data_IF_878583579122
#
_entry.id   IF_878583579122
#
_cell.length_a   1.000
_cell.length_b   1.000
_cell.length_c   1.000
_cell.angle_alpha   90.00
_cell.angle_beta   90.00
_cell.angle_gamma   90.00
#
_symmetry.space_group_name_H-M   'P 1'
#
loop_
_entity.id
_entity.type
_entity.pdbx_description
1 polymer ?
#
# COMPACT_ATOMS: atom_id res chain seq x y z
N UNK A 1 -23.93 -6.19 -13.96
CA UNK A 1 -23.54 -6.69 -13.12
C UNK A 1 -23.35 -5.63 -12.34
N UNK A 2 -23.61 -5.87 -10.75
CA UNK A 2 -23.17 -4.73 -9.84
C UNK A 2 -22.04 -5.22 -8.78
N UNK A 3 -21.84 -6.28 -8.80
CA UNK A 3 -20.55 -6.96 -8.30
C UNK A 3 -19.35 -7.09 -9.19
N UNK A 4 -17.73 -6.70 -9.38
CA UNK A 4 -16.69 -7.33 -9.92
C UNK A 4 -16.18 -8.32 -8.93
N UNK A 5 -16.03 -9.65 -9.52
CA UNK A 5 -14.69 -10.93 -8.45
C UNK A 5 -13.50 -10.58 -9.44
N UNK A 6 -12.69 -10.80 -8.94
CA UNK A 6 -11.22 -10.77 -9.30
C UNK A 6 -10.07 -11.84 -8.87
N UNK A 7 -9.48 -12.62 -9.51
CA UNK A 7 -8.79 -13.65 -8.83
C UNK A 7 -7.35 -13.53 -9.99
N UNK A 8 -6.17 -13.49 -8.97
CA UNK A 8 -4.84 -13.78 -9.94
C UNK A 8 -3.91 -14.67 -9.16
N UNK A 9 -2.85 -14.77 -9.18
CA UNK A 9 -1.52 -15.33 -8.87
C UNK A 9 -0.45 -14.96 -9.72
N UNK A 10 0.90 -14.76 -9.06
CA UNK A 10 2.39 -14.61 -9.56
C UNK A 10 3.46 -16.16 -8.77
N UNK A 11 3.97 -16.64 -9.79
CA UNK A 11 5.31 -17.17 -9.18
C UNK A 11 6.42 -16.39 -9.82
N UNK A 12 7.28 -16.40 -8.99
CA UNK A 12 8.92 -15.65 -9.14
C UNK A 12 9.79 -16.59 -8.87
N UNK A 13 10.96 -16.93 -9.41
CA UNK A 13 12.14 -17.74 -9.12
C UNK A 13 13.47 -16.74 -9.50
N UNK A 14 14.57 -16.53 -8.63
CA UNK A 14 15.20 -15.81 -9.03
C UNK A 14 16.56 -16.28 -8.33
N UNK A 15 17.70 -16.66 -9.36
CA UNK A 15 18.70 -17.03 -8.66
C UNK A 15 19.96 -15.87 -8.71
N UNK A 16 20.75 -15.76 -7.92
CA UNK A 16 22.20 -15.04 -7.78
C UNK A 16 22.89 -15.54 -7.39
N UNK A 17 23.98 -15.89 -7.99
CA UNK A 17 25.81 -16.27 -7.42
C UNK A 17 26.19 -15.23 -7.48
N UNK A 18 27.05 -14.91 -6.62
CA UNK A 18 27.93 -14.35 -5.78
C UNK A 18 28.89 -14.74 -5.57
N UNK A 19 30.34 -14.68 -6.25
CA UNK A 19 31.69 -15.42 -5.38
C UNK A 19 31.96 -14.96 -3.83
N UNK A 20 31.68 -14.16 -3.69
CA UNK A 20 32.01 -13.85 -2.20
C UNK A 20 30.58 -13.92 -1.01
N UNK A 21 29.64 -14.78 -1.76
CA UNK A 21 28.64 -14.34 -0.80
C UNK A 21 27.65 -15.80 -0.82
N UNK A 22 28.30 -17.09 -2.17
CA UNK A 22 27.52 -18.00 -2.70
C UNK A 22 26.39 -18.02 -3.45
N UNK A 23 25.63 -19.27 -3.45
CA UNK A 23 24.06 -19.33 -4.38
C UNK A 23 23.16 -18.64 -3.46
N UNK A 24 22.54 -18.28 -3.96
CA UNK A 24 21.17 -17.73 -3.02
C UNK A 24 19.69 -17.94 -4.14
N UNK A 25 19.18 -18.56 -4.13
CA UNK A 25 17.93 -18.89 -4.79
C UNK A 25 16.42 -17.81 -3.75
N UNK A 26 16.00 -17.25 -4.53
CA UNK A 26 14.77 -16.69 -3.85
C UNK A 26 13.56 -17.03 -4.51
N UNK A 27 12.53 -17.73 -4.07
CA UNK A 27 10.77 -18.12 -4.36
C UNK A 27 10.00 -17.14 -3.85
N UNK A 28 8.96 -16.64 -5.01
CA UNK A 28 7.95 -15.58 -4.44
C UNK A 28 7.01 -16.13 -5.06
N UNK A 29 5.83 -15.99 -4.41
CA UNK A 29 4.53 -16.13 -5.06
C UNK A 29 3.52 -15.77 -3.95
N UNK A 30 2.05 -15.08 -5.08
CA UNK A 30 1.03 -14.43 -4.70
C UNK A 30 -0.29 -15.19 -5.29
N UNK A 31 -1.08 -15.31 -4.04
CA UNK A 31 -2.78 -15.67 -5.02
C UNK A 31 -3.51 -14.90 -3.97
N UNK A 32 -4.17 -13.94 -4.86
CA UNK A 32 -5.23 -13.19 -4.66
C UNK A 32 -6.45 -13.28 -5.21
N UNK A 33 -7.20 -12.82 -4.16
CA UNK A 33 -9.17 -12.55 -4.78
C UNK A 33 -9.12 -11.28 -4.17
N UNK A 34 -10.72 -10.94 -5.02
CA UNK A 34 -11.09 -9.56 -4.45
C UNK A 34 -12.60 -9.23 -5.31
N UNK A 35 -13.30 -8.57 -4.57
CA UNK A 35 -14.88 -7.93 -4.97
C UNK A 35 -14.44 -6.58 -4.74
N UNK A 36 -15.41 -5.91 -6.06
CA UNK A 36 -15.78 -4.54 -5.96
C UNK A 36 -17.21 -4.36 -6.47
N UNK A 37 -17.67 -2.98 -6.10
CA UNK A 37 -18.80 -2.18 -6.60
C UNK A 37 -18.61 -1.92 -8.02
N UNK A 38 -19.46 -2.09 -9.06
CA UNK A 38 -18.99 -1.65 -10.54
C UNK A 38 -20.01 -0.20 -11.10
N UNK A 39 -20.65 -0.02 -9.74
CA UNK A 39 -21.27 1.02 -10.70
C UNK A 39 -21.05 2.57 -9.49
N UNK A 40 -20.13 3.43 -10.23
CA UNK A 40 -19.35 4.66 -9.76
C UNK A 40 -21.09 5.69 -9.30
N UNK A 41 -21.93 5.35 -10.17
CA UNK A 41 -22.87 6.23 -9.28
C UNK A 41 -23.90 5.01 -8.07
N UNK A 42 -23.57 4.86 -7.29
CA UNK A 42 -24.27 4.10 -6.36
C UNK A 42 -23.29 4.63 -5.39
N UNK A 43 -24.66 4.92 -4.64
CA UNK A 43 -24.45 5.78 -3.14
C UNK A 43 -23.13 4.74 -2.30
N UNK A 44 -23.26 4.07 -2.00
CA UNK A 44 -22.18 3.43 -1.39
C UNK A 44 -21.24 1.91 -2.21
N UNK A 45 -20.39 2.37 -2.46
CA UNK A 45 -19.01 1.92 -2.89
C UNK A 45 -18.30 0.62 -2.40
N UNK A 46 -17.57 -0.07 -2.76
CA UNK A 46 -16.55 -0.99 -1.71
C UNK A 46 -15.42 -1.86 -3.08
N UNK A 47 -14.56 -2.19 -2.09
CA UNK A 47 -13.35 -2.60 -2.91
C UNK A 47 -12.73 -3.31 -1.71
N UNK A 48 -12.85 -4.42 -1.58
CA UNK A 48 -12.20 -5.81 -0.85
C UNK A 48 -11.53 -7.00 -1.28
N UNK A 49 -9.87 -6.77 -1.10
CA UNK A 49 -9.34 -7.91 -1.62
C UNK A 49 -8.11 -8.74 -0.78
N UNK A 50 -8.34 -10.22 -0.90
CA UNK A 50 -7.29 -10.42 0.30
C UNK A 50 -6.35 -11.54 -1.16
N UNK A 51 -4.91 -11.38 -0.29
CA UNK A 51 -4.25 -12.11 -1.13
C UNK A 51 -2.97 -12.59 0.14
N UNK A 52 -2.84 -13.91 -0.37
CA UNK A 52 -1.68 -14.81 0.46
C UNK A 52 -0.30 -14.36 -0.24
N UNK A 53 0.65 -14.05 0.09
CA UNK A 53 2.29 -13.61 -0.20
C UNK A 53 3.00 -14.74 0.49
N UNK A 54 3.55 -14.95 -0.61
CA UNK A 54 4.65 -16.20 0.33
C UNK A 54 6.05 -15.85 -0.77
N UNK A 55 7.15 -16.06 0.43
CA UNK A 55 8.37 -15.62 0.06
C UNK A 55 9.13 -16.91 0.48
N UNK A 56 10.44 -17.39 -0.11
CA UNK A 56 11.14 -17.83 0.57
C UNK A 56 12.83 -17.53 -0.10
N UNK A 57 13.60 -17.11 0.90
CA UNK A 57 15.14 -17.20 0.29
C UNK A 57 15.82 -18.41 0.99
N UNK A 58 16.31 -19.46 -0.01
CA UNK A 58 17.25 -20.53 0.15
C UNK A 58 18.38 -20.25 0.33
N UNK A 59 19.54 -19.90 1.31
CA UNK A 59 21.12 -19.85 1.29
C UNK A 59 21.35 -21.09 2.68
N UNK A 60 22.47 -21.28 2.49
CA UNK A 60 23.40 -22.20 3.01
C UNK A 60 23.26 -21.97 4.71
N UNK A 61 23.81 -20.86 4.60
CA UNK A 61 23.81 -20.04 6.07
C UNK A 61 22.90 -19.30 6.95
N UNK A 62 22.03 -18.94 6.01
CA UNK A 62 20.56 -17.62 6.39
C UNK A 62 19.66 -18.29 5.28
N UNK A 63 18.66 -19.14 5.64
CA UNK A 63 17.30 -19.24 5.07
C UNK A 63 16.69 -18.16 5.34
N UNK A 64 15.45 -17.73 5.05
CA UNK A 64 14.45 -17.14 5.25
C UNK A 64 13.11 -17.56 4.46
N UNK A 65 11.96 -17.16 5.46
CA UNK A 65 11.23 -17.58 4.80
C UNK A 65 10.16 -16.45 5.73
N UNK A 66 8.87 -16.02 5.17
CA UNK A 66 7.97 -15.12 5.42
C UNK A 66 6.50 -15.52 4.51
N UNK A 67 5.59 -15.82 5.21
CA UNK A 67 4.75 -15.77 4.45
C UNK A 67 3.03 -14.44 5.35
N UNK A 68 2.55 -13.25 4.27
CA UNK A 68 2.03 -12.36 4.91
C UNK A 68 0.64 -12.72 4.32
N UNK A 69 -0.60 -12.53 4.88
CA UNK A 69 -2.05 -12.77 4.65
C UNK A 69 -2.45 -11.38 5.12
N UNK A 70 -2.35 -10.53 3.34
CA UNK A 70 -3.02 -9.08 3.39
C UNK A 70 -3.95 -9.15 2.98
N UNK A 71 -5.13 -8.32 3.59
CA UNK A 71 -6.55 -7.70 3.49
C UNK A 71 -6.57 -6.36 3.17
N UNK A 72 -6.68 -5.59 2.05
CA UNK A 72 -7.11 -4.51 1.62
C UNK A 72 -8.80 -4.34 1.48
N UNK A 73 -9.23 -3.30 2.17
CA UNK A 73 -10.78 -2.85 2.03
C UNK A 73 -10.97 -1.73 1.61
N UNK A 74 -11.47 -1.19 1.17
CA UNK A 74 -11.81 0.57 0.83
C UNK A 74 -13.67 0.72 1.02
N UNK A 75 -14.19 1.34 1.86
CA UNK A 75 -15.69 1.61 2.07
C UNK A 75 -15.52 2.97 1.77
N UNK A 76 -16.86 3.36 0.61
CA UNK A 76 -17.14 4.66 0.08
C UNK A 76 -18.72 4.96 0.16
N UNK A 77 -18.52 6.34 0.71
CA UNK A 77 -20.28 6.98 0.51
C UNK A 77 -20.12 8.31 -0.21
N UNK A 78 -20.88 8.20 -1.45
CA UNK A 78 -21.06 9.23 -2.05
C UNK A 78 -22.23 10.18 -1.65
N UNK A 79 -21.59 11.58 -1.19
CA UNK A 79 -22.63 12.40 -0.54
C UNK A 79 -24.14 13.02 -1.58
N UNK A 80 -24.73 14.39 -1.19
CA UNK A 80 -25.38 14.40 -1.80
C UNK A 80 -25.57 15.16 -2.86
N UNK A 81 -23.76 15.44 -3.26
CA UNK A 81 -23.40 16.12 -4.22
C UNK A 81 -21.98 15.42 -4.57
N UNK A 82 -22.73 14.73 -5.94
CA UNK A 82 -21.43 13.80 -6.39
C UNK A 82 -20.31 14.04 -6.52
N UNK A 83 -19.78 15.19 -6.49
CA UNK A 83 -18.19 15.51 -6.31
C UNK A 83 -17.72 15.24 -5.15
N UNK A 84 -18.42 14.65 -4.18
CA UNK A 84 -18.39 14.48 -2.58
C UNK A 84 -18.19 13.12 -2.47
N UNK A 85 -17.23 12.58 -1.37
CA UNK A 85 -17.39 11.18 -0.70
C UNK A 85 -16.44 11.06 0.20
N UNK A 86 -17.16 10.06 1.54
CA UNK A 86 -16.63 9.79 2.39
C UNK A 86 -16.21 8.68 2.15
N UNK A 87 -15.13 8.32 3.03
CA UNK A 87 -14.92 6.60 3.23
C UNK A 87 -13.82 6.22 3.87
N UNK A 88 -13.44 5.13 4.27
CA UNK A 88 -12.24 4.26 4.88
C UNK A 88 -11.61 3.36 4.26
N UNK A 89 -10.50 3.63 4.01
CA UNK A 89 -9.73 2.37 3.49
C UNK A 89 -8.94 2.28 4.79
N UNK A 90 -9.08 0.92 4.93
CA UNK A 90 -7.80 -0.63 5.55
C UNK A 90 -6.85 -1.72 4.65
N UNK A 91 -5.77 -1.72 5.78
CA UNK A 91 -4.95 -2.78 4.87
C UNK A 91 -4.87 -3.17 6.12
N UNK A 92 -4.65 -4.69 6.40
CA UNK A 92 -4.83 -5.62 7.44
C UNK A 92 -3.50 -6.47 7.34
N UNK A 93 -2.40 -6.50 7.52
CA UNK A 93 -1.27 -7.49 7.50
C UNK A 93 -1.30 -8.85 8.64
N UNK A 94 -1.44 -9.54 8.26
CA UNK A 94 -0.46 -10.68 9.49
C UNK A 94 0.07 -11.77 8.26
N UNK A 95 1.56 -11.86 9.74
CA UNK A 95 2.99 -11.65 9.01
C UNK A 95 3.31 -13.09 9.90
N UNK A 96 3.65 -14.01 9.14
CA UNK A 96 4.40 -15.44 9.53
C UNK A 96 5.46 -15.77 9.15
N UNK A 97 6.37 -15.19 10.33
CA UNK A 97 7.86 -15.28 10.31
C UNK A 97 8.40 -16.84 11.00
N UNK A 98 9.38 -17.14 10.72
CA UNK A 98 9.70 -18.68 11.70
C UNK A 98 9.92 -18.61 12.94
N UNK A 99 10.19 -17.06 13.35
CA UNK A 99 10.73 -16.81 15.10
C UNK A 99 9.68 -15.63 15.82
N UNK A 100 9.12 -15.10 14.63
CA UNK A 100 7.71 -14.09 14.89
C UNK A 100 6.78 -14.04 14.29
N UNK A 101 5.40 -13.91 14.53
CA UNK A 101 4.13 -13.82 14.42
C UNK A 101 3.81 -12.00 14.73
N UNK A 102 3.32 -11.21 13.96
CA UNK A 102 2.80 -9.86 13.97
C UNK A 102 2.01 -9.86 13.27
N UNK A 103 0.95 -8.66 13.98
CA UNK A 103 0.30 -8.29 12.98
C UNK A 103 0.13 -6.76 12.60
N UNK A 104 -0.36 -6.06 11.49
CA UNK A 104 -0.62 -4.57 11.27
C UNK A 104 -2.19 -4.11 10.62
N UNK A 105 -2.71 -3.38 11.35
CA UNK A 105 -3.71 -2.14 10.65
C UNK A 105 -3.79 -1.25 10.46
N UNK A 106 -3.76 -0.47 9.32
CA UNK A 106 -3.50 0.50 8.99
C UNK A 106 -5.20 0.91 8.08
N UNK A 107 -5.62 2.14 9.21
CA UNK A 107 -7.21 2.57 9.19
C UNK A 107 -6.94 3.69 8.35
N UNK A 108 -7.96 4.38 7.31
CA UNK A 108 -6.95 5.67 6.61
C UNK A 108 -8.63 6.31 6.59
N UNK A 109 -9.30 6.56 7.41
CA UNK A 109 -10.70 7.34 7.26
C UNK A 109 -10.39 9.18 6.43
N UNK A 110 -11.22 9.00 5.29
CA UNK A 110 -10.75 10.36 4.23
C UNK A 110 -12.07 11.47 4.04
N UNK A 111 -11.85 12.08 3.89
CA UNK A 111 -13.11 13.17 2.83
C UNK A 111 -12.38 13.40 1.62
N UNK A 112 -13.14 13.21 0.49
CA UNK A 112 -12.55 13.88 -0.71
C UNK A 112 -13.34 14.72 -1.29
N UNK A 113 -13.10 15.44 -2.12
CA UNK A 113 -13.89 16.52 -2.82
C UNK A 113 -13.27 16.70 -4.25
N UNK A 114 -13.93 16.86 -5.74
CA UNK A 114 -13.37 17.27 -6.88
C UNK A 114 -14.26 18.70 -7.29
N UNK A 115 -13.81 19.32 -7.84
CA UNK A 115 -14.37 20.60 -8.73
C UNK A 115 -13.71 20.40 -10.06
N UNK A 116 -14.28 21.14 -10.91
CA UNK A 116 -13.38 21.22 -12.45
C UNK A 116 -11.91 21.17 -12.40
N UNK A 117 -11.38 22.04 -11.79
CA UNK A 117 -9.87 22.28 -11.72
C UNK A 117 -9.47 22.27 -10.31
N UNK A 118 -9.92 21.50 -9.68
CA UNK A 118 -9.13 21.18 -8.55
C UNK A 118 -9.63 20.04 -7.51
N UNK A 119 -9.16 19.60 -7.02
CA UNK A 119 -9.30 17.94 -6.39
C UNK A 119 -8.81 18.35 -4.95
N UNK A 120 -9.50 17.62 -3.82
CA UNK A 120 -9.06 17.92 -2.55
C UNK A 120 -9.42 16.24 -1.64
N UNK A 121 -8.17 15.90 -1.03
CA UNK A 121 -8.26 14.66 -0.24
C UNK A 121 -7.99 15.31 1.01
N UNK A 122 -8.77 14.72 2.42
CA UNK A 122 -8.41 15.20 3.81
C UNK A 122 -8.88 13.76 4.02
N UNK A 123 -7.53 13.32 4.90
CA UNK A 123 -7.44 12.23 5.67
C UNK A 123 -6.62 12.03 6.83
N UNK A 124 -6.57 11.06 7.16
CA UNK A 124 -5.67 10.86 8.44
C UNK A 124 -5.03 9.05 8.47
N UNK A 125 -3.79 8.39 8.97
CA UNK A 125 -3.27 7.04 8.84
C UNK A 125 -3.90 6.96 10.21
N UNK A 126 -4.42 5.94 10.37
CA UNK A 126 -4.16 5.55 12.36
C UNK A 126 -3.41 4.03 11.93
N UNK A 127 -2.46 3.93 12.28
CA UNK A 127 -1.20 2.67 12.34
C UNK A 127 -1.13 1.74 13.54
N UNK A 128 -2.24 0.45 13.27
CA UNK A 128 -1.62 -0.40 14.56
C UNK A 128 -0.80 -1.51 14.72
N UNK A 129 -0.02 -1.87 15.45
CA UNK A 129 0.63 -2.93 15.78
C UNK A 129 0.63 -4.14 16.69
N UNK A 130 1.14 -5.11 16.61
CA UNK A 130 0.93 -6.31 17.22
C UNK A 130 2.18 -6.71 17.03
N UNK A 131 2.94 -6.86 18.48
CA UNK A 131 4.67 -7.50 17.99
C UNK A 131 5.07 -6.59 16.85
N UNK A 132 5.21 -5.99 16.77
CA UNK A 132 5.77 -5.05 15.86
C UNK A 132 6.31 -3.51 15.69
N UNK A 133 7.37 -2.97 16.45
CA UNK A 133 7.42 -1.98 17.18
C UNK A 133 6.60 -1.28 18.02
N UNK A 134 6.31 0.00 17.43
CA UNK A 134 5.57 0.79 18.72
C UNK A 134 4.05 0.42 17.71
N UNK A 135 2.84 0.01 18.99
CA UNK A 135 1.63 -0.48 18.95
C UNK A 135 0.79 0.69 18.48
N UNK A 136 1.13 2.11 18.15
CA UNK A 136 0.20 3.00 17.50
C UNK A 136 0.91 4.07 16.92
N UNK A 137 0.74 4.67 15.73
CA UNK A 137 0.40 5.63 15.06
C UNK A 137 -0.08 6.15 14.42
N UNK A 138 0.30 7.72 14.32
CA UNK A 138 -1.14 8.78 13.69
C UNK A 138 -0.03 9.73 12.48
N UNK A 139 -0.53 9.80 11.29
CA UNK A 139 0.08 10.49 10.20
C UNK A 139 -1.06 11.48 9.49
N UNK A 140 -1.03 12.16 8.79
CA UNK A 140 -2.09 13.01 7.49
C UNK A 140 -1.81 12.18 6.47
N UNK A 141 -2.75 12.26 5.71
CA UNK A 141 -2.98 12.20 4.50
C UNK A 141 -4.20 12.76 3.97
N UNK A 142 -3.30 13.75 3.27
CA UNK A 142 -4.05 15.48 3.07
C UNK A 142 -2.96 15.40 1.31
N UNK A 143 -3.89 15.71 0.19
CA UNK A 143 -3.53 16.36 -1.33
C UNK A 143 -4.36 17.03 -1.32
N UNK A 144 -4.07 17.86 -1.95
CA UNK A 144 -4.56 18.95 -3.15
C UNK A 144 -4.23 19.08 -4.27
N UNK A 145 -4.90 18.93 -5.34
CA UNK A 145 -4.27 19.32 -6.62
C UNK A 145 -4.92 20.51 -7.50
N UNK A 146 -4.27 21.38 -7.61
CA UNK A 146 -5.29 22.62 -8.06
C UNK A 146 -4.44 22.26 -9.72
N UNK A 147 -5.68 22.67 -11.14
CA UNK A 147 -5.32 23.14 -12.34
C UNK A 147 -5.38 24.45 -12.67
N UNK A 148 -3.94 25.10 -12.44
CA UNK A 148 -3.73 26.41 -13.13
C UNK A 148 -4.09 26.95 -14.67
N UNK A 149 -3.75 25.51 -15.38
CA UNK A 149 -4.04 25.58 -16.95
C UNK A 149 -4.22 24.59 -17.31
N UNK A 150 -4.74 24.45 -18.88
CA UNK A 150 -4.81 22.83 -19.68
C UNK A 150 -3.44 22.30 -19.59
N UNK A 151 -2.77 22.57 -19.28
CA UNK A 151 -1.20 22.35 -19.32
C UNK A 151 -0.12 22.38 -18.08
N UNK A 152 -1.24 22.61 -17.09
CA UNK A 152 -0.19 23.10 -15.83
C UNK A 152 -1.40 22.97 -14.16
N UNK A 153 -0.30 22.23 -13.60
CA UNK A 153 -1.06 21.56 -12.24
C UNK A 153 -0.11 22.07 -11.01
N UNK A 154 -0.52 22.71 -10.28
CA UNK A 154 -0.06 23.08 -8.73
C UNK A 154 -0.95 21.57 -7.85
N UNK A 155 0.55 20.84 -6.93
CA UNK A 155 -0.12 20.01 -6.48
C UNK A 155 0.97 20.48 -4.85
N UNK A 156 0.10 20.20 -3.72
CA UNK A 156 0.33 19.91 -2.37
C UNK A 156 0.02 18.46 -1.86
N UNK A 157 1.14 17.75 -1.21
CA UNK A 157 0.89 16.50 -0.81
C UNK A 157 1.61 16.45 0.86
N UNK A 158 0.90 16.04 1.74
CA UNK A 158 1.46 15.80 3.36
C UNK A 158 0.62 14.19 3.67
N UNK A 159 1.66 13.35 3.63
CA UNK A 159 1.27 12.14 4.00
C UNK A 159 2.29 11.83 5.12
N UNK A 160 1.97 10.62 5.33
CA UNK A 160 3.16 9.90 6.15
C UNK A 160 2.79 8.40 6.47
N UNK A 161 3.12 7.01 7.17
CA UNK A 161 2.34 5.95 7.28
C UNK A 161 3.50 4.90 7.84
N UNK A 162 3.04 3.69 7.77
CA UNK A 162 4.40 2.63 8.74
C UNK A 162 5.16 2.03 7.10
N UNK A 163 5.92 2.02 7.18
CA UNK A 163 7.06 1.26 6.17
C UNK A 163 6.92 0.24 6.98
N UNK A 164 6.81 -1.26 6.08
CA UNK A 164 7.13 -2.73 6.67
C UNK A 164 8.45 -3.13 5.69
N UNK A 165 9.39 -3.81 6.91
CA UNK A 165 10.73 -3.85 6.82
C UNK A 165 10.50 -5.97 6.82
N UNK A 166 9.94 -6.27 5.65
CA UNK A 166 9.62 -7.74 5.78
C UNK A 166 10.90 -7.64 4.75
N UNK A 167 11.20 -9.95 4.80
CA UNK A 167 12.12 -9.84 4.25
C UNK A 167 12.17 -9.54 2.63
N UNK A 168 11.33 -9.96 2.14
CA UNK A 168 10.84 -9.86 0.90
C UNK A 168 11.52 -8.20 0.33
N UNK A 169 10.62 -7.56 1.22
CA UNK A 169 10.96 -5.49 1.09
C UNK A 169 12.34 -5.37 1.16
N UNK A 170 13.13 -5.76 1.58
CA UNK A 170 14.25 -5.53 1.98
C UNK A 170 15.56 -6.29 1.04
N UNK A 171 15.03 -7.67 0.90
CA UNK A 171 15.74 -8.02 -0.38
C UNK A 171 15.34 -7.65 -2.05
N UNK A 172 14.02 -6.67 -2.06
CA UNK A 172 13.84 -5.96 -3.18
C UNK A 172 14.82 -4.70 -3.23
N UNK A 173 15.08 -4.68 -2.26
CA UNK A 173 16.05 -2.96 -1.88
C UNK A 173 17.68 -3.40 -2.30
N UNK A 174 17.88 -4.72 -1.69
CA UNK A 174 19.02 -5.14 -1.76
C UNK A 174 19.45 -6.47 -1.88
N UNK A 175 19.23 -7.32 -2.39
CA UNK A 175 19.48 -8.62 -2.33
C UNK A 175 20.83 -9.36 -1.71
N UNK A 176 22.13 -8.51 -1.62
CA UNK A 176 22.99 -8.91 -1.57
C UNK A 176 23.49 -8.65 0.05
N UNK A 177 21.95 -8.09 0.95
CA UNK A 177 22.23 -7.78 2.35
C UNK A 177 21.95 -9.03 2.98
N UNK A 178 22.68 -8.92 4.48
CA UNK A 178 22.52 -10.03 5.78
C UNK A 178 21.58 -9.68 6.29
N UNK A 179 20.45 -9.89 6.03
CA UNK A 179 19.04 -10.11 6.57
C UNK A 179 18.78 -11.33 7.53
N UNK A 180 19.37 -11.24 8.94
CA UNK A 180 18.92 -12.56 9.54
C UNK A 180 18.10 -12.26 10.73
N UNK A 181 17.12 -11.06 10.89
CA UNK A 181 15.83 -10.91 11.46
C UNK A 181 15.46 -9.86 10.93
N UNK A 182 13.86 -9.84 10.71
CA UNK A 182 13.11 -8.99 9.90
C UNK A 182 13.11 -7.82 11.16
N UNK A 183 13.55 -6.75 10.64
CA UNK A 183 13.41 -5.51 11.65
C UNK A 183 12.39 -4.61 12.03
N UNK A 184 11.98 -4.04 12.61
CA UNK A 184 10.99 -3.21 13.19
C UNK A 184 10.66 -2.38 12.35
N UNK A 185 9.32 -2.20 12.22
CA UNK A 185 8.78 -1.00 11.05
C UNK A 185 9.29 0.09 11.01
N UNK A 186 9.90 0.81 10.53
CA UNK A 186 9.68 2.04 9.95
C UNK A 186 8.47 3.21 9.89
N UNK A 187 8.61 4.28 10.53
CA UNK A 187 7.29 4.91 10.40
C UNK A 187 7.93 6.08 10.16
N UNK A 188 7.00 6.97 9.05
CA UNK A 188 7.22 8.31 8.82
C UNK A 188 5.70 9.42 8.81
N UNK A 189 6.41 10.13 10.34
CA UNK A 189 5.28 11.07 10.92
C UNK A 189 4.74 11.66 9.98
N UNK A 190 5.55 12.70 8.96
CA UNK A 190 5.20 13.45 7.93
C UNK A 190 6.50 13.57 6.67
N UNK A 191 5.72 13.45 5.48
CA UNK A 191 6.01 13.83 4.62
C UNK A 191 4.97 14.87 3.56
N UNK A 192 5.96 15.89 3.70
CA UNK A 192 5.45 17.09 2.62
C UNK A 192 5.58 17.49 1.30
N UNK A 193 5.25 17.66 0.33
CA UNK A 193 5.66 18.12 -0.92
C UNK A 193 4.85 19.01 -1.39
N UNK A 194 5.50 19.72 -1.96
CA UNK A 194 4.39 20.97 -2.56
C UNK A 194 5.45 21.17 -4.73
N UNK A 195 4.31 20.88 -5.25
CA UNK A 195 5.31 21.11 -6.50
C UNK A 195 4.02 21.61 -7.72
N UNK A 196 5.17 21.56 -9.19
CA UNK A 196 4.16 22.28 -10.19
C UNK A 196 4.71 20.97 -10.96
N UNK A 197 3.28 21.12 -11.54
CA UNK A 197 3.49 20.09 -13.11
C UNK A 197 3.26 20.90 -14.30
N UNK A 198 4.09 21.11 -15.64
CA UNK A 198 3.79 21.23 -16.70
C UNK A 198 4.30 20.13 -18.08
N UNK A 199 2.93 20.11 -18.82
CA UNK A 199 3.17 19.52 -19.99
C UNK A 199 2.55 19.46 -20.71
N UNK A 200 2.11 18.55 -21.97
CA UNK A 200 1.31 18.68 -22.42
C UNK A 200 -0.29 17.70 -21.84
N UNK A 201 -1.17 18.14 -21.85
CA UNK A 201 -2.50 17.37 -21.36
C UNK A 201 -2.30 16.63 -20.16
N UNK A 202 -2.16 17.64 -19.20
CA UNK A 202 -2.64 17.30 -17.87
C UNK A 202 -3.91 16.87 -16.88
N UNK A 203 -4.49 15.89 -17.07
CA UNK A 203 -5.66 15.51 -16.71
C UNK A 203 -5.65 15.14 -15.50
N UNK A 204 -6.61 15.40 -14.56
CA UNK A 204 -6.70 14.26 -13.40
C UNK A 204 -7.72 13.22 -13.87
N UNK A 205 -7.08 11.56 -13.21
CA UNK A 205 -7.08 10.94 -13.65
C UNK A 205 -7.89 10.39 -11.79
N UNK A 206 -9.44 9.89 -11.35
CA UNK A 206 -9.34 9.20 -10.29
C UNK A 206 -9.36 8.28 -10.56
N UNK A 207 -8.44 6.92 -10.00
CA UNK A 207 -8.44 5.53 -9.50
C UNK A 207 -8.99 5.09 -8.53
#
# INVERSE_FOLDING_TARGET
NKVTFQAGGHLGVSNFNLTSYGRQRFTSGDVQMGVKSNKPSEKYQYDIRTALLLYQRAHDQMPQKETILRTNADFTIQLTDEAQLVGIASQIDNNFVEKRNYSTIDLNPYYRKQSDNWQLKLGAIIALATNYGEAFYLSPDIRFDYQTSKNSALYLQATGGRQMNGFRELEQCNPYAKITTPYESGFEQLNASIGYKMGRDIGFYMQ
#
